data_IF_337077114044
#
_entry.id   IF_337077114044
#
_cell.length_a   1.000
_cell.length_b   1.000
_cell.length_c   1.000
_cell.angle_alpha   90.00
_cell.angle_beta   90.00
_cell.angle_gamma   90.00
#
_symmetry.space_group_name_H-M   'P 1'
#
loop_
_entity.id
_entity.type
_entity.pdbx_description
1 polymer ?
#
# COMPACT_ATOMS: atom_id res chain seq x y z
N UNK A 1 -0.32 13.51 23.66
CA UNK A 1 -0.97 12.57 22.08
C UNK A 1 -2.46 13.20 22.30
N UNK A 2 -2.52 14.10 21.53
CA UNK A 2 -3.80 14.53 21.62
C UNK A 2 -4.56 13.18 20.63
N UNK A 3 -5.70 12.94 21.45
CA UNK A 3 -6.68 11.89 21.02
C UNK A 3 -7.61 12.30 19.87
N UNK A 4 -7.59 12.75 18.74
CA UNK A 4 -8.60 13.51 17.53
C UNK A 4 -9.35 12.21 17.17
N UNK A 5 -10.11 12.25 17.31
CA UNK A 5 -11.78 11.86 17.30
C UNK A 5 -12.81 12.11 16.24
N UNK A 6 -13.26 11.29 15.02
CA UNK A 6 -14.05 11.83 14.23
C UNK A 6 -15.79 11.45 15.01
N UNK A 7 -15.74 12.33 15.94
CA UNK A 7 -17.28 11.82 16.66
C UNK A 7 -18.31 12.79 15.35
N UNK A 8 -19.15 11.99 14.37
CA UNK A 8 -20.58 13.01 14.27
C UNK A 8 -21.16 12.44 15.20
N UNK A 9 -21.37 13.67 16.87
CA UNK A 9 -22.15 13.40 17.31
C UNK A 9 -23.15 14.64 17.21
N UNK A 10 -24.35 14.73 16.02
CA UNK A 10 -25.29 15.27 15.76
C UNK A 10 -26.25 16.04 17.03
N UNK A 11 -25.52 16.75 17.48
CA UNK A 11 -26.23 17.28 18.91
C UNK A 11 -27.69 18.88 17.91
N UNK A 12 -26.49 19.83 17.20
CA UNK A 12 -27.40 20.52 16.32
C UNK A 12 -26.62 20.33 15.41
N UNK A 13 -26.82 19.89 13.74
CA UNK A 13 -26.14 19.98 12.61
C UNK A 13 -26.85 21.86 11.94
N UNK A 14 -26.19 22.35 11.86
CA UNK A 14 -26.29 23.96 11.34
C UNK A 14 -26.25 23.56 9.45
N UNK A 15 -27.26 24.47 8.77
CA UNK A 15 -27.43 23.81 7.66
C UNK A 15 -27.63 25.69 6.90
N UNK A 16 -27.08 26.01 6.24
CA UNK A 16 -27.60 26.94 5.03
C UNK A 16 -27.66 26.06 3.59
N UNK A 17 -28.64 26.93 2.69
CA UNK A 17 -29.03 26.55 1.36
C UNK A 17 -29.89 27.81 0.88
N UNK A 18 -29.64 27.78 -0.40
CA UNK A 18 -30.50 28.48 -1.40
C UNK A 18 -31.87 28.42 -1.04
N UNK A 19 -32.10 27.15 -1.36
CA UNK A 19 -33.92 26.74 -0.72
C UNK A 19 -34.07 25.32 -0.24
N UNK A 20 -35.28 25.46 0.89
CA UNK A 20 -35.43 24.21 2.04
C UNK A 20 -36.49 23.75 1.31
N UNK A 21 -37.35 22.76 1.41
CA UNK A 21 -38.49 21.92 1.59
C UNK A 21 -38.43 20.71 1.84
N UNK A 22 -39.90 21.35 2.68
CA UNK A 22 -40.35 19.59 3.78
C UNK A 22 -41.37 19.27 3.22
N UNK A 23 -41.06 18.11 2.72
CA UNK A 23 -41.62 17.23 2.55
C UNK A 23 -42.69 16.10 3.33
N UNK A 24 -43.95 15.58 3.19
CA UNK A 24 -44.20 14.76 3.83
C UNK A 24 -44.63 13.74 2.96
N UNK A 25 -44.31 12.34 3.41
CA UNK A 25 -43.95 11.01 2.87
C UNK A 25 -44.84 10.20 4.10
N UNK A 26 -45.19 9.04 3.54
CA UNK A 26 -45.81 8.06 4.32
C UNK A 26 -45.00 7.61 5.47
N UNK A 27 -43.50 7.67 5.26
CA UNK A 27 -42.36 7.38 6.20
C UNK A 27 -42.37 8.50 7.26
N UNK A 28 -42.56 9.71 6.95
CA UNK A 28 -42.45 11.03 7.80
C UNK A 28 -42.25 12.20 7.57
N UNK A 29 -41.36 13.10 7.69
CA UNK A 29 -40.90 14.60 7.20
C UNK A 29 -39.52 14.02 6.57
N UNK A 30 -39.65 14.51 5.37
CA UNK A 30 -38.21 14.90 4.77
C UNK A 30 -38.21 16.08 4.96
N UNK A 31 -36.98 16.62 4.38
CA UNK A 31 -35.97 17.94 4.50
C UNK A 31 -34.84 17.53 3.37
N UNK A 32 -35.56 18.59 2.27
CA UNK A 32 -34.63 18.69 0.96
C UNK A 32 -33.92 19.86 0.92
N UNK A 33 -32.73 20.34 0.89
CA UNK A 33 -32.28 21.43 0.93
C UNK A 33 -31.28 21.29 -0.45
N UNK A 34 -31.63 22.37 -1.38
CA UNK A 34 -30.89 22.66 -2.35
C UNK A 34 -30.61 24.03 -3.00
N UNK A 35 -29.36 23.76 -3.96
CA UNK A 35 -28.13 24.99 -4.16
C UNK A 35 -27.34 25.43 -2.75
N UNK A 36 -26.40 25.52 -3.07
CA UNK A 36 -25.07 26.14 -2.08
C UNK A 36 -25.36 25.69 -0.58
N UNK A 37 -25.84 24.04 -0.61
CA UNK A 37 -25.42 23.47 0.61
C UNK A 37 -24.35 23.63 1.65
N UNK A 38 -24.61 24.33 2.72
CA UNK A 38 -23.50 23.50 3.39
C UNK A 38 -24.20 23.53 4.83
N UNK A 39 -23.26 22.16 5.31
CA UNK A 39 -23.90 21.91 6.98
C UNK A 39 -22.33 22.00 7.44
N UNK A 40 -22.71 22.60 8.83
CA UNK A 40 -21.80 22.44 9.56
C UNK A 40 -22.11 22.14 11.44
N UNK A 41 -21.17 22.36 12.11
CA UNK A 41 -21.07 22.17 12.91
C UNK A 41 -19.64 22.19 13.58
N UNK A 42 -19.00 22.73 14.55
CA UNK A 42 -17.30 23.24 15.28
C UNK A 42 -16.79 22.76 15.09
N UNK A 43 -16.48 21.43 14.63
CA UNK A 43 -14.62 21.47 13.47
C UNK A 43 -15.41 19.72 12.53
N UNK A 44 -16.66 20.35 11.67
CA UNK A 44 -17.25 19.49 10.60
C UNK A 44 -17.85 20.77 9.51
N UNK A 45 -17.34 20.70 8.30
CA UNK A 45 -17.77 21.50 7.17
C UNK A 45 -18.10 20.85 6.24
N UNK A 46 -19.61 20.54 5.79
CA UNK A 46 -19.81 20.17 4.66
C UNK A 46 -20.72 20.84 3.45
N UNK A 47 -19.75 20.77 2.33
CA UNK A 47 -20.51 21.50 1.49
C UNK A 47 -20.79 20.56 -0.08
N UNK A 48 -22.08 20.79 -0.70
CA UNK A 48 -22.38 19.79 -1.83
C UNK A 48 -23.85 20.89 -2.52
N UNK A 49 -24.61 20.79 -3.47
CA UNK A 49 -25.22 21.18 -4.52
C UNK A 49 -26.55 20.99 -3.79
N UNK A 50 -27.13 19.61 -3.16
CA UNK A 50 -27.88 18.90 -2.34
C UNK A 50 -27.91 18.21 -1.74
N UNK A 51 -29.00 18.04 -0.44
CA UNK A 51 -28.86 17.12 0.66
C UNK A 51 -30.25 17.20 1.06
N UNK A 52 -30.65 15.83 1.58
CA UNK A 52 -31.40 14.91 1.68
C UNK A 52 -31.94 14.38 3.52
N UNK A 53 -32.38 15.18 4.11
CA UNK A 53 -32.35 14.61 5.81
C UNK A 53 -33.71 14.11 5.45
N UNK A 54 -33.75 12.68 6.28
CA UNK A 54 -34.25 11.21 6.33
C UNK A 54 -34.35 10.81 7.44
N UNK A 55 -35.09 11.42 8.84
CA UNK A 55 -35.15 11.12 9.86
C UNK A 55 -35.53 9.84 10.18
N UNK A 56 -37.06 9.03 9.21
CA UNK A 56 -37.70 8.09 9.56
C UNK A 56 -36.15 6.82 9.05
N UNK A 57 -35.87 6.82 7.82
CA UNK A 57 -34.37 5.71 7.14
C UNK A 57 -33.63 6.33 7.85
N UNK A 58 -33.10 7.12 9.29
CA UNK A 58 -31.99 7.48 10.02
C UNK A 58 -31.01 7.50 8.97
N UNK A 59 -31.22 9.11 7.90
CA UNK A 59 -30.12 8.95 6.75
C UNK A 59 -29.85 10.62 6.37
N UNK A 60 -28.75 10.42 6.43
CA UNK A 60 -28.23 11.97 5.32
C UNK A 60 -27.75 11.20 4.42
N UNK A 61 -28.15 12.38 2.99
CA UNK A 61 -27.65 12.06 1.75
C UNK A 61 -27.07 13.65 1.20
N UNK A 62 -26.17 13.77 0.24
CA UNK A 62 -25.35 14.64 0.17
C UNK A 62 -24.66 14.59 -0.82
N UNK A 63 -25.24 15.42 -2.75
CA UNK A 63 -24.75 15.48 -3.79
C UNK A 63 -24.06 16.45 -4.58
N UNK A 64 -23.22 16.25 -5.08
CA UNK A 64 -23.17 17.54 -6.06
C UNK A 64 -21.82 17.58 -5.76
N UNK A 65 -20.56 17.41 -6.19
CA UNK A 65 -19.27 18.04 -5.64
C UNK A 65 -18.86 17.71 -4.45
N UNK A 66 -19.17 16.91 -3.33
CA UNK A 66 -18.97 16.76 -2.38
C UNK A 66 -17.68 17.23 -1.37
N UNK A 67 -17.38 18.13 -0.61
CA UNK A 67 -16.26 18.68 0.05
C UNK A 67 -16.90 18.32 1.39
N UNK A 68 -15.53 17.76 2.52
CA UNK A 68 -15.91 17.55 3.76
C UNK A 68 -14.48 18.05 4.37
N UNK A 69 -14.48 19.09 4.73
CA UNK A 69 -13.45 19.41 6.05
C UNK A 69 -13.64 19.16 7.25
N UNK A 70 -12.92 17.84 8.15
CA UNK A 70 -12.87 17.78 9.53
C UNK A 70 -11.64 18.03 10.28
N UNK A 71 -11.81 18.13 11.36
CA UNK A 71 -10.45 19.02 12.31
C UNK A 71 -8.98 17.69 12.14
N UNK A 72 -9.09 16.66 11.05
CA UNK A 72 -7.79 16.03 11.28
C UNK A 72 -7.75 15.17 9.22
N UNK A 73 -9.20 15.77 8.62
CA UNK A 73 -9.15 15.43 7.46
C UNK A 73 -9.94 16.41 6.37
N UNK A 74 -9.59 16.43 5.21
CA UNK A 74 -9.55 16.67 4.04
C UNK A 74 -10.86 15.61 3.10
N UNK A 75 -11.47 15.65 3.02
CA UNK A 75 -12.70 14.70 2.22
C UNK A 75 -13.37 15.32 0.42
N UNK A 76 -13.23 14.62 -0.41
CA UNK A 76 -13.86 15.13 -1.39
C UNK A 76 -14.22 13.68 -2.39
N UNK A 77 -15.49 14.06 -2.36
CA UNK A 77 -16.22 12.75 -3.59
C UNK A 77 -17.58 13.21 -4.70
N UNK A 78 -17.82 12.62 -5.17
CA UNK A 78 -19.23 12.98 -5.79
C UNK A 78 -20.53 13.18 -4.82
N UNK A 79 -20.61 11.87 -3.94
CA UNK A 79 -21.78 12.19 -3.37
C UNK A 79 -21.51 11.40 -1.49
N UNK A 80 -22.35 11.53 -0.41
CA UNK A 80 -22.20 10.99 0.85
C UNK A 80 -23.88 10.42 1.02
N UNK A 81 -23.62 9.43 1.51
CA UNK A 81 -24.76 8.57 2.28
C UNK A 81 -24.60 8.10 3.93
N UNK A 82 -24.66 9.02 4.86
CA UNK A 82 -24.58 8.75 6.33
C UNK A 82 -25.79 8.33 6.77
N UNK A 83 -25.31 7.24 7.68
CA UNK A 83 -26.29 5.99 8.37
C UNK A 83 -26.26 6.94 9.65
N UNK A 84 -27.43 7.46 10.21
CA UNK A 84 -27.25 8.47 11.66
C UNK A 84 -27.69 7.07 13.21
N UNK A 85 -28.10 6.17 12.15
CA UNK A 85 -28.24 5.13 13.48
C UNK A 85 -26.96 4.13 13.62
N UNK A 86 -26.46 3.88 12.58
CA UNK A 86 -25.25 2.88 12.34
C UNK A 86 -23.95 4.05 12.80
N UNK A 87 -24.13 5.57 12.61
CA UNK A 87 -22.79 6.09 12.36
C UNK A 87 -21.60 5.51 11.20
N UNK A 88 -22.52 5.79 10.04
CA UNK A 88 -21.73 4.56 9.04
C UNK A 88 -21.79 5.96 7.61
N UNK A 89 -20.26 6.27 7.19
CA UNK A 89 -20.19 7.41 6.01
C UNK A 89 -19.97 6.37 4.95
N UNK A 90 -21.08 6.44 3.90
CA UNK A 90 -20.14 5.66 2.65
C UNK A 90 -20.29 6.75 1.71
N UNK A 91 -19.07 7.22 1.35
CA UNK A 91 -18.40 8.10 -0.02
C UNK A 91 -18.28 7.56 -1.28
N UNK A 92 -19.07 7.78 -2.16
CA UNK A 92 -18.97 7.81 -3.66
C UNK A 92 -18.30 8.33 -4.59
N UNK A 93 -17.95 8.11 -5.73
CA UNK A 93 -17.25 8.02 -7.10
C UNK A 93 -15.85 9.35 -6.61
N UNK A 94 -14.85 8.44 -7.03
CA UNK A 94 -13.62 9.54 -6.99
C UNK A 94 -13.48 10.39 -5.55
N UNK A 95 -13.40 9.30 -4.36
CA UNK A 95 -13.17 9.59 -3.54
C UNK A 95 -11.79 9.77 -2.94
N UNK A 96 -11.53 11.11 -2.52
CA UNK A 96 -10.55 11.38 -1.91
C UNK A 96 -10.30 11.73 -1.01
N UNK A 97 -9.76 10.80 0.48
CA UNK A 97 -9.12 11.21 1.81
C UNK A 97 -8.01 11.94 2.00
N UNK A 98 -7.46 13.03 2.62
CA UNK A 98 -5.78 13.75 2.82
C UNK A 98 -5.83 13.94 4.49
N UNK A 99 -5.14 13.25 5.01
CA UNK A 99 -5.18 13.37 6.60
C UNK A 99 -3.30 13.27 6.51
N UNK A 100 -3.33 14.34 7.13
CA UNK A 100 -1.64 14.30 7.24
C UNK A 100 -0.66 14.24 6.08
N UNK A 101 0.25 13.45 6.21
CA UNK A 101 0.98 12.84 4.67
C UNK A 101 0.12 11.61 4.54
N UNK A 102 -0.82 11.23 4.49
CA UNK A 102 -1.17 10.09 4.08
C UNK A 102 -2.62 10.85 2.98
N UNK A 103 -2.57 10.15 1.73
CA UNK A 103 -3.89 10.28 0.36
C UNK A 103 -4.15 9.35 0.29
N UNK A 104 -5.84 9.11 0.49
CA UNK A 104 -6.43 7.67 0.28
C UNK A 104 -7.43 8.26 -1.03
N UNK A 105 -7.28 6.90 -2.10
CA UNK A 105 -8.22 7.36 -3.06
C UNK A 105 -9.07 6.11 -3.45
N UNK A 106 -10.65 6.23 -3.80
CA UNK A 106 -11.27 4.83 -4.13
C UNK A 106 -12.41 5.76 -5.09
N UNK A 107 -13.22 4.30 -5.85
CA UNK A 107 -14.29 4.50 -6.24
C UNK A 107 -15.23 4.82 -5.02
N UNK A 108 -14.99 3.90 -3.41
CA UNK A 108 -16.22 4.17 -2.47
C UNK A 108 -15.33 3.55 -1.22
N UNK A 109 -15.40 4.41 -0.30
CA UNK A 109 -14.86 4.44 1.02
C UNK A 109 -16.55 4.07 1.82
N UNK A 110 -16.26 3.38 2.76
CA UNK A 110 -17.26 3.59 4.19
C UNK A 110 -16.37 3.60 5.19
N UNK A 111 -16.65 4.19 5.95
CA UNK A 111 -15.78 4.66 7.73
C UNK A 111 -17.32 4.32 8.22
N UNK A 112 -16.42 3.69 9.17
CA UNK A 112 -17.48 3.14 10.18
C UNK A 112 -16.38 4.27 11.47
N UNK A 113 -17.38 4.85 12.28
CA UNK A 113 -17.26 6.10 12.91
C UNK A 113 -16.83 5.16 14.50
N UNK A 114 -17.78 4.41 14.81
CA UNK A 114 -17.35 4.09 16.13
C UNK A 114 -16.32 3.13 15.99
N UNK A 115 -15.62 2.62 15.77
CA UNK A 115 -14.34 1.72 15.41
C UNK A 115 -13.23 2.55 14.72
N UNK A 116 -13.76 3.19 13.89
CA UNK A 116 -12.45 4.36 13.12
C UNK A 116 -12.01 3.50 12.12
N UNK A 117 -12.94 2.19 11.03
CA UNK A 117 -12.13 1.36 10.28
C UNK A 117 -12.89 2.39 9.07
N UNK A 118 -12.00 2.13 7.74
CA UNK A 118 -12.46 2.81 6.40
C UNK A 118 -12.21 1.63 5.79
N UNK A 119 -13.58 0.98 4.97
CA UNK A 119 -13.25 0.07 4.04
C UNK A 119 -13.57 0.15 2.91
N UNK A 120 -12.39 0.27 2.01
CA UNK A 120 -12.52 -0.21 0.44
C UNK A 120 -12.90 -1.13 -0.55
N UNK A 121 -13.72 -1.17 -0.90
CA UNK A 121 -13.68 -3.09 -1.70
C UNK A 121 -13.14 -3.22 -3.04
N UNK A 122 -12.51 -2.24 -3.40
CA UNK A 122 -12.02 -2.34 -5.02
C UNK A 122 -11.13 -1.19 -5.22
N UNK A 123 -10.17 -1.29 -5.65
CA UNK A 123 -9.33 0.17 -6.49
C UNK A 123 -8.94 1.14 -5.67
N UNK A 124 -8.32 0.26 -4.38
CA UNK A 124 -7.71 1.76 -3.23
C UNK A 124 -6.59 1.64 -3.80
N UNK A 125 -6.38 3.05 -3.57
CA UNK A 125 -4.92 3.97 -3.66
C UNK A 125 -4.45 4.28 -2.48
N UNK A 126 -3.52 3.90 -1.60
CA UNK A 126 -3.00 4.87 -0.26
C UNK A 126 -1.70 5.18 -0.82
N UNK A 127 -1.18 6.52 -0.38
CA UNK A 127 -0.24 7.00 -0.77
C UNK A 127 0.68 7.81 0.75
N UNK A 128 1.42 7.58 0.59
CA UNK A 128 2.05 8.27 1.55
C UNK A 128 3.22 9.34 1.41
N UNK A 129 2.77 10.70 0.86
CA UNK A 129 3.25 12.08 0.26
C UNK A 129 4.41 12.65 0.77
N UNK A 130 4.89 11.83 2.14
CA UNK A 130 6.78 12.08 2.46
C UNK A 130 7.46 10.97 1.90
N UNK A 131 6.92 9.84 1.81
CA UNK A 131 7.82 8.75 1.40
C UNK A 131 8.00 8.33 0.10
N UNK A 132 7.09 9.00 -1.30
CA UNK A 132 6.38 9.16 -1.89
C UNK A 132 5.87 7.51 -2.42
N UNK A 133 5.59 6.68 -1.33
CA UNK A 133 5.02 5.47 -1.50
C UNK A 133 3.48 5.12 -1.90
N UNK A 134 3.14 4.21 -3.08
CA UNK A 134 2.12 3.83 -3.36
C UNK A 134 1.67 2.57 -3.23
N UNK A 135 0.37 2.24 -2.44
CA UNK A 135 -0.07 0.78 -2.27
C UNK A 135 -1.27 0.49 -2.58
N UNK A 136 -1.47 -0.29 -3.59
CA UNK A 136 -2.94 -0.58 -4.38
C UNK A 136 -3.30 -1.73 -4.06
N UNK A 137 -4.70 -2.02 -3.72
CA UNK A 137 -5.16 -3.22 -4.06
C UNK A 137 -6.80 -3.09 -4.14
N UNK A 138 -7.06 -4.79 -3.96
CA UNK A 138 -8.84 -4.78 -4.43
C UNK A 138 -9.65 -4.86 -2.70
N UNK A 139 -8.71 -5.22 -1.26
CA UNK A 139 -9.46 -5.25 -0.01
C UNK A 139 -8.87 -4.43 1.00
N UNK A 140 -9.31 -3.35 1.09
CA UNK A 140 -8.39 -2.20 2.25
C UNK A 140 -9.56 -2.31 3.47
N UNK A 141 -8.46 -2.56 4.27
CA UNK A 141 -9.23 -2.42 5.66
C UNK A 141 -8.19 -1.02 6.62
N UNK A 142 -8.45 -0.20 6.93
CA UNK A 142 -7.32 0.87 7.45
C UNK A 142 -8.42 1.72 8.76
N UNK A 143 -7.11 1.50 9.95
CA UNK A 143 -7.92 1.51 11.14
C UNK A 143 -7.04 3.52 10.96
N UNK A 144 -7.98 4.41 11.15
CA UNK A 144 -7.82 5.24 11.02
C UNK A 144 -7.06 6.34 12.36
N UNK A 145 -7.48 5.44 13.34
CA UNK A 145 -7.22 5.55 14.73
C UNK A 145 -5.42 5.51 15.01
N UNK A 146 -5.02 4.59 14.47
CA UNK A 146 -3.82 3.99 14.48
C UNK A 146 -2.77 4.31 13.06
N UNK A 147 -3.22 4.58 12.25
CA UNK A 147 -2.52 4.88 11.26
C UNK A 147 -2.00 3.81 10.29
N UNK A 148 -2.96 2.66 10.22
CA UNK A 148 -2.75 1.06 9.90
C UNK A 148 -3.59 0.52 9.28
N UNK A 149 -3.05 -0.06 8.03
CA UNK A 149 -3.96 -0.72 7.15
C UNK A 149 -3.26 -1.89 6.74
N UNK A 150 -4.66 -2.60 5.96
CA UNK A 150 -4.59 -4.14 5.84
C UNK A 150 -5.21 -4.05 4.38
N UNK A 151 -4.20 -4.62 3.34
CA UNK A 151 -4.67 -4.54 1.95
C UNK A 151 -4.43 -6.26 1.54
N UNK A 152 -5.70 -6.37 0.72
CA UNK A 152 -5.65 -7.94 0.11
C UNK A 152 -6.38 -7.92 -0.98
N UNK A 153 -6.24 -9.03 -1.62
CA UNK A 153 -6.27 -8.83 -3.19
C UNK A 153 -5.62 -8.24 -4.01
N UNK A 154 -4.49 -8.99 -4.39
CA UNK A 154 -3.76 -7.86 -5.65
C UNK A 154 -3.16 -6.47 -4.97
N UNK A 155 -2.23 -6.68 -3.89
CA UNK A 155 -1.88 -5.87 -2.88
C UNK A 155 -0.39 -5.82 -3.87
N UNK A 156 0.01 -4.23 -3.92
CA UNK A 156 0.76 -3.64 -5.15
C UNK A 156 1.40 -2.78 -4.30
N UNK A 157 2.83 -2.55 -3.87
CA UNK A 157 3.44 -1.60 -3.05
C UNK A 157 4.73 -0.75 -4.79
N UNK A 158 4.65 0.50 -4.58
CA UNK A 158 5.79 0.85 -5.51
C UNK A 158 6.00 2.01 -4.71
N UNK A 159 7.13 2.63 -5.63
CA UNK A 159 8.06 3.77 -5.13
C UNK A 159 7.70 4.80 -5.90
N UNK A 160 6.62 6.53 -5.96
CA UNK A 160 6.41 7.17 -7.15
C UNK A 160 7.55 8.59 -7.46
N UNK A 161 8.58 8.56 -6.14
CA UNK A 161 9.36 9.33 -6.49
C UNK A 161 10.63 9.33 -7.51
N UNK A 162 11.08 7.64 -7.86
CA UNK A 162 11.90 7.78 -8.55
C UNK A 162 11.28 6.91 -9.95
N UNK A 163 11.83 6.71 -11.41
CA UNK A 163 11.42 6.12 -12.28
C UNK A 163 11.92 4.48 -11.90
N UNK A 164 12.17 4.23 -10.95
CA UNK A 164 12.50 3.21 -10.98
C UNK A 164 11.20 1.71 -10.99
N UNK A 165 11.60 0.70 -11.56
CA UNK A 165 10.82 -0.86 -11.42
C UNK A 165 10.37 -0.99 -10.02
N UNK A 166 11.02 -0.52 -9.19
CA UNK A 166 11.24 -1.35 -7.54
C UNK A 166 9.19 -1.72 -7.66
N UNK A 167 8.81 -2.84 -7.41
CA UNK A 167 7.76 -3.21 -6.98
C UNK A 167 7.54 -4.49 -6.20
N UNK A 168 6.86 -4.24 -4.71
CA UNK A 168 6.35 -5.26 -4.20
C UNK A 168 5.14 -5.81 -4.58
N UNK A 169 4.55 -7.25 -4.57
CA UNK A 169 3.96 -7.44 -5.05
C UNK A 169 3.57 -8.90 -3.68
N UNK A 170 2.69 -9.15 -3.11
CA UNK A 170 2.16 -10.45 -2.54
C UNK A 170 0.43 -10.99 -2.08
N UNK A 171 -0.17 -12.15 -1.85
CA UNK A 171 -1.18 -12.13 -1.55
C UNK A 171 -2.18 -10.96 -0.27
N UNK A 172 -1.33 -10.84 0.79
CA UNK A 172 -1.86 -9.64 2.11
C UNK A 172 -0.49 -8.18 1.97
N UNK A 173 -0.47 -7.30 2.15
CA UNK A 173 0.11 -6.75 2.85
C UNK A 173 -0.55 -5.91 4.06
N UNK A 174 0.61 -5.30 5.01
CA UNK A 174 0.08 -4.73 6.65
C UNK A 174 0.64 -3.51 6.36
N UNK A 175 0.56 -2.16 6.57
CA UNK A 175 0.81 -1.00 6.79
C UNK A 175 0.69 -0.25 8.21
N UNK A 176 1.89 0.07 8.50
CA UNK A 176 1.73 0.67 9.84
C UNK A 176 2.61 2.06 9.87
N UNK A 177 2.02 2.92 9.13
CA UNK A 177 2.74 4.55 9.10
C UNK A 177 2.82 5.22 10.00
N UNK A 178 2.36 4.76 12.01
CA UNK A 178 3.23 5.45 12.84
C UNK A 178 4.85 4.51 13.47
N UNK A 179 4.92 3.36 12.87
CA UNK A 179 6.29 2.58 12.94
C UNK A 179 7.32 3.01 11.35
N UNK A 180 6.32 3.77 10.15
CA UNK A 180 6.68 3.85 8.65
C UNK A 180 7.61 2.39 8.24
N UNK A 181 6.64 1.49 8.25
CA UNK A 181 6.55 -0.20 8.16
C UNK A 181 5.14 -0.37 7.36
N UNK A 182 5.97 -1.62 6.20
CA UNK A 182 5.01 -2.40 6.03
C UNK A 182 5.51 -4.27 5.92
N UNK A 183 4.41 -4.80 5.60
CA UNK A 183 4.86 -6.26 5.67
C UNK A 183 3.97 -6.84 4.69
N UNK A 184 4.34 -7.35 4.12
CA UNK A 184 3.96 -8.72 2.77
C UNK A 184 3.89 -10.08 3.42
N UNK A 185 3.07 -10.77 2.67
CA UNK A 185 2.64 -12.41 3.13
C UNK A 185 2.09 -13.27 1.83
N UNK A 186 2.55 -14.20 1.64
CA UNK A 186 2.57 -14.80 0.40
C UNK A 186 2.51 -14.37 -0.89
N UNK A 187 3.25 -15.39 -1.12
CA UNK A 187 4.30 -15.33 -2.50
C UNK A 187 4.92 -13.70 -2.91
N UNK A 188 5.25 -13.72 -1.75
CA UNK A 188 5.77 -12.13 -1.84
C UNK A 188 6.76 -11.82 -3.08
N UNK A 189 7.21 -10.99 -4.06
CA UNK A 189 7.98 -10.59 -5.24
C UNK A 189 8.01 -9.31 -5.50
N UNK A 190 9.72 -9.08 -5.11
CA UNK A 190 10.22 -7.53 -5.13
C UNK A 190 10.89 -7.91 -6.69
N UNK A 191 10.51 -6.92 -7.18
CA UNK A 191 10.72 -6.50 -8.80
C UNK A 191 11.72 -5.35 -8.42
N UNK A 192 13.12 -5.56 -8.84
CA UNK A 192 14.28 -4.41 -9.03
C UNK A 192 14.60 -4.21 -10.34
N UNK A 193 15.01 -3.22 -11.02
CA UNK A 193 16.02 -2.94 -12.39
C UNK A 193 16.50 -4.24 -12.77
N UNK A 194 17.39 -4.83 -11.41
CA UNK A 194 18.46 -5.63 -11.51
C UNK A 194 18.19 -6.98 -11.59
N UNK A 195 17.11 -7.08 -10.79
CA UNK A 195 16.55 -8.45 -10.15
C UNK A 195 15.60 -8.94 -9.67
N UNK A 196 14.94 -9.94 -9.27
CA UNK A 196 13.12 -10.48 -8.68
C UNK A 196 14.00 -11.10 -7.19
N UNK A 197 13.58 -10.74 -5.99
CA UNK A 197 13.63 -11.63 -5.29
C UNK A 197 11.92 -12.12 -4.93
N UNK A 198 12.12 -12.96 -4.37
CA UNK A 198 10.82 -13.98 -3.71
C UNK A 198 10.78 -14.62 -2.36
N UNK A 199 9.93 -14.62 -1.48
CA UNK A 199 10.01 -14.93 -0.57
C UNK A 199 8.14 -15.44 -0.02
N UNK A 200 8.29 -16.32 1.18
CA UNK A 200 6.84 -16.25 1.71
C UNK A 200 6.74 -15.00 2.43
N UNK A 201 7.42 -14.55 3.46
CA UNK A 201 7.08 -13.32 4.35
C UNK A 201 8.61 -11.98 3.73
N UNK A 202 7.80 -10.59 3.96
CA UNK A 202 8.87 -9.45 4.00
C UNK A 202 8.30 -8.57 5.14
N UNK A 203 9.28 -8.41 5.42
CA UNK A 203 9.18 -6.70 6.11
C UNK A 203 10.14 -5.56 5.69
N UNK A 204 9.35 -4.52 5.32
CA UNK A 204 10.63 -3.38 4.97
C UNK A 204 10.29 -2.03 6.26
N UNK A 205 11.63 -1.64 6.15
CA UNK A 205 11.08 -0.21 6.86
C UNK A 205 11.69 0.90 6.62
N UNK A 206 10.52 1.66 6.14
CA UNK A 206 11.11 2.42 5.18
C UNK A 206 12.49 3.70 5.48
N UNK A 207 11.95 4.35 7.12
CA UNK A 207 12.91 4.98 7.62
C UNK A 207 14.45 4.51 7.17
N UNK A 208 14.20 3.01 7.66
CA UNK A 208 15.75 2.47 7.85
C UNK A 208 16.61 2.38 6.84
N UNK A 209 16.08 2.09 5.39
CA UNK A 209 16.16 1.50 4.10
C UNK A 209 16.32 0.36 3.82
N UNK A 210 15.85 -0.63 5.10
CA UNK A 210 16.13 -1.66 5.50
C UNK A 210 15.00 -3.06 5.09
N UNK A 211 15.07 -3.97 4.82
CA UNK A 211 13.95 -5.38 4.76
C UNK A 211 14.75 -5.96 5.39
N UNK A 212 13.80 -7.32 5.49
CA UNK A 212 14.17 -8.67 6.15
C UNK A 212 12.98 -9.41 5.32
N UNK A 213 13.69 -10.25 4.37
CA UNK A 213 12.73 -11.50 3.96
C UNK A 213 13.13 -13.33 4.07
N UNK A 214 11.69 -13.57 4.60
CA UNK A 214 11.94 -15.21 4.98
C UNK A 214 11.10 -16.09 4.70
N UNK A 215 11.37 -17.44 4.56
CA UNK A 215 10.82 -18.33 4.14
C UNK A 215 10.54 -18.61 2.51
N UNK A 216 12.06 -19.23 1.72
CA UNK A 216 12.19 -20.07 0.52
C UNK A 216 12.51 -18.54 -0.38
N UNK A 217 13.44 -18.07 0.27
CA UNK A 217 14.04 -17.22 -0.23
C UNK A 217 14.69 -17.09 -1.64
N UNK A 218 13.98 -16.22 -2.53
CA UNK A 218 15.57 -16.77 -3.80
C UNK A 218 15.55 -15.68 -4.74
N UNK A 219 16.84 -14.89 -5.13
CA UNK A 219 17.07 -13.77 -5.72
C UNK A 219 17.42 -14.34 -7.29
N UNK A 220 16.48 -13.65 -8.29
CA UNK A 220 16.62 -14.19 -9.62
C UNK A 220 17.60 -13.46 -10.46
N UNK A 221 18.32 -13.26 -11.23
CA UNK A 221 18.87 -12.24 -11.73
C UNK A 221 19.17 -12.54 -13.65
N UNK A 222 19.75 -12.37 -14.81
CA UNK A 222 20.31 -12.52 -15.80
C UNK A 222 21.42 -13.15 -15.30
N UNK A 223 22.36 -13.29 -14.71
CA UNK A 223 23.14 -14.08 -14.59
C UNK A 223 23.36 -15.12 -13.82
N UNK A 224 21.89 -15.58 -12.94
CA UNK A 224 21.77 -16.70 -11.89
C UNK A 224 20.57 -16.52 -11.11
N UNK A 225 20.39 -17.91 -10.45
CA UNK A 225 19.62 -17.87 -9.48
C UNK A 225 20.20 -18.16 -8.12
N UNK A 226 20.09 -17.44 -6.80
CA UNK A 226 20.59 -18.21 -5.19
C UNK A 226 19.35 -18.48 -4.83
N UNK A 227 19.46 -18.84 -3.92
CA UNK A 227 18.52 -19.87 -3.35
C UNK A 227 19.13 -19.62 -1.71
N UNK A 228 17.81 -19.34 -0.78
CA UNK A 228 18.12 -19.43 0.37
C UNK A 228 17.53 -19.47 1.65
N UNK A 229 17.29 -19.94 3.03
CA UNK A 229 15.72 -19.68 3.69
C UNK A 229 15.65 -18.00 3.77
N UNK A 230 16.67 -17.22 4.53
CA UNK A 230 16.23 -15.98 4.48
C UNK A 230 17.13 -14.17 4.36
N UNK A 231 17.13 -13.29 3.81
CA UNK A 231 18.03 -12.35 3.80
C UNK A 231 17.68 -11.40 4.16
N UNK A 232 18.35 -10.54 4.62
CA UNK A 232 18.51 -9.15 5.45
C UNK A 232 19.18 -8.26 3.70
N UNK A 233 18.50 -7.12 3.58
CA UNK A 233 18.87 -5.74 2.31
C UNK A 233 18.82 -4.66 2.53
N UNK A 234 19.60 -4.41 2.33
CA UNK A 234 19.52 -2.48 2.25
C UNK A 234 19.79 -1.92 1.56
N UNK A 235 18.95 -0.53 1.10
CA UNK A 235 18.37 0.05 0.34
C UNK A 235 19.12 1.07 0.29
N UNK A 236 19.30 1.97 -1.06
CA UNK A 236 19.78 3.71 -1.19
C UNK A 236 19.04 4.25 -1.90
N UNK A 237 18.32 5.18 -1.76
CA UNK A 237 17.40 5.47 -2.69
C UNK A 237 16.47 4.46 -3.42
N UNK A 238 16.14 3.19 -2.58
CA UNK A 238 15.31 2.21 -3.36
C UNK A 238 15.95 1.00 -4.09
N UNK A 239 17.19 1.82 -4.68
CA UNK A 239 17.99 0.53 -5.29
C UNK A 239 18.47 -0.32 -4.05
N UNK A 240 18.49 -1.63 -4.35
CA UNK A 240 19.22 -2.52 -3.44
C UNK A 240 20.50 -2.12 -3.56
N UNK A 241 21.54 -1.85 -2.36
CA UNK A 241 22.61 -2.15 -1.88
C UNK A 241 23.47 -2.97 -1.75
N UNK A 242 23.39 -3.96 -0.57
CA UNK A 242 23.67 -5.02 0.11
C UNK A 242 22.01 -6.34 0.24
N UNK A 243 22.63 -7.43 0.44
CA UNK A 243 22.06 -8.33 0.40
C UNK A 243 22.61 -9.16 1.27
N UNK A 244 22.50 -9.66 2.04
CA UNK A 244 22.81 -10.58 3.25
C UNK A 244 22.30 -11.69 3.47
N UNK A 245 22.25 -13.10 2.62
CA UNK A 245 21.75 -14.48 2.91
C UNK A 245 22.38 -15.22 3.86
N UNK A 246 21.53 -15.77 4.12
CA UNK A 246 21.75 -16.93 5.42
C UNK A 246 20.57 -17.94 5.49
N UNK A 247 21.41 -19.42 5.89
CA UNK A 247 21.07 -20.60 6.24
C UNK A 247 20.62 -21.28 4.51
N UNK A 248 21.38 -22.48 4.37
CA UNK A 248 21.09 -23.00 3.05
C UNK A 248 21.14 -22.28 2.17
N UNK A 249 22.46 -21.54 1.52
CA UNK A 249 22.66 -20.47 0.64
C UNK A 249 22.84 -21.62 -0.55
N UNK A 250 22.54 -21.69 -1.95
CA UNK A 250 23.13 -22.41 -3.16
C UNK A 250 22.75 -20.95 -4.19
N UNK A 251 23.69 -20.87 -4.68
CA UNK A 251 24.16 -19.85 -5.67
C UNK A 251 24.50 -20.88 -6.84
N UNK A 252 23.67 -20.50 -7.76
CA UNK A 252 23.95 -20.62 -9.30
C UNK A 252 24.20 -19.70 -10.60
N UNK A 253 25.12 -19.58 -11.13
CA UNK A 253 25.73 -18.93 -12.18
C UNK A 253 25.95 -19.11 -13.45
N UNK A 254 26.45 -18.29 -14.20
CA UNK A 254 27.38 -18.67 -15.61
C UNK A 254 28.12 -17.63 -15.39
N UNK A 255 29.35 -18.23 -15.57
CA UNK A 255 30.08 -17.07 -16.22
C UNK A 255 30.97 -16.28 -17.10
N UNK A 256 31.31 -15.49 -17.77
CA UNK A 256 31.21 -14.74 -18.78
C UNK A 256 32.00 -15.46 -20.13
N UNK A 257 32.55 -16.86 -20.12
CA UNK A 257 32.83 -18.10 -20.37
C UNK A 257 31.65 -19.29 -20.85
N UNK A 258 30.05 -18.76 -20.26
CA UNK A 258 29.12 -20.02 -19.95
C UNK A 258 29.18 -20.85 -19.22
N UNK A 259 30.08 -20.96 -18.60
CA UNK A 259 30.64 -22.12 -17.96
C UNK A 259 29.51 -21.75 -16.96
N UNK A 260 28.71 -22.89 -16.05
CA UNK A 260 27.94 -23.22 -14.77
C UNK A 260 28.76 -22.99 -13.87
N UNK A 261 28.56 -22.14 -12.64
CA UNK A 261 29.47 -22.48 -11.18
C UNK A 261 27.99 -22.66 -10.25
N UNK A 262 27.84 -24.03 -9.27
CA UNK A 262 27.07 -23.94 -8.20
C UNK A 262 27.63 -24.34 -6.88
N UNK A 263 27.50 -23.13 -6.22
CA UNK A 263 27.86 -22.73 -4.58
C UNK A 263 27.34 -23.15 -3.24
N UNK A 264 27.62 -23.60 -2.57
CA UNK A 264 26.49 -24.07 -1.22
C UNK A 264 27.88 -23.24 -0.33
N UNK A 265 26.97 -22.45 0.94
CA UNK A 265 27.65 -21.72 1.43
C UNK A 265 26.68 -21.53 2.58
N UNK A 266 26.99 -21.49 4.16
CA UNK A 266 25.99 -20.89 5.22
C UNK A 266 25.69 -19.58 5.05
N UNK A 267 26.49 -18.64 4.44
CA UNK A 267 26.26 -16.74 4.13
C UNK A 267 26.72 -16.84 2.98
N UNK A 268 26.09 -15.52 2.33
CA UNK A 268 26.43 -14.86 0.97
C UNK A 268 25.75 -13.46 1.25
N UNK A 269 26.94 -12.65 0.69
CA UNK A 269 27.09 -10.94 1.42
C UNK A 269 27.14 -10.79 -0.54
N UNK A 270 25.89 -10.15 -1.01
CA UNK A 270 25.94 -9.24 -2.78
C UNK A 270 26.34 -7.76 -1.86
N UNK A 271 27.42 -7.58 -2.74
CA UNK A 271 27.35 -5.97 -2.41
C UNK A 271 26.92 -4.91 -4.26
N UNK A 272 26.08 -4.46 -4.09
CA UNK A 272 25.43 -3.62 -5.23
C UNK A 272 25.87 -2.59 -5.60
N UNK A 273 26.85 -2.22 -4.48
CA UNK A 273 27.19 -0.43 -4.41
C UNK A 273 27.39 0.15 -5.93
N UNK A 274 27.95 -0.99 -6.81
CA UNK A 274 28.50 -0.52 -8.18
C UNK A 274 27.47 -0.88 -9.28
N UNK A 275 27.51 -0.51 -10.12
CA UNK A 275 26.56 -0.98 -11.28
C UNK A 275 26.42 -2.77 -11.57
N UNK A 276 25.72 -3.30 -11.37
CA UNK A 276 25.60 -4.71 -11.59
C UNK A 276 26.14 -4.94 -10.51
N UNK A 277 26.14 -6.41 -9.33
CA UNK A 277 26.32 -6.70 -8.46
C UNK A 277 27.93 -7.42 -8.56
N UNK A 278 28.67 -6.38 -7.70
CA UNK A 278 30.22 -6.69 -8.39
C UNK A 278 31.17 -7.72 -7.61
N UNK A 279 30.59 -7.71 -6.08
CA UNK A 279 31.21 -8.54 -5.47
C UNK A 279 30.20 -10.01 -4.67
N UNK A 280 30.25 -10.89 -4.68
CA UNK A 280 29.73 -12.32 -4.38
C UNK A 280 30.84 -12.67 -3.22
N UNK A 281 30.34 -12.58 -1.89
CA UNK A 281 31.49 -13.01 -0.79
C UNK A 281 30.92 -14.06 0.36
N UNK A 282 31.31 -15.16 -0.54
CA UNK A 282 31.13 -16.50 0.47
C UNK A 282 31.54 -16.90 1.78
N UNK A 283 30.87 -17.29 2.86
CA UNK A 283 31.58 -17.27 4.47
C UNK A 283 31.19 -18.44 5.12
N UNK A 284 31.99 -19.06 6.14
CA UNK A 284 31.28 -20.06 6.93
C UNK A 284 31.57 -21.56 6.95
N UNK A 285 32.31 -22.05 5.23
CA UNK A 285 32.60 -22.99 5.01
C UNK A 285 32.19 -23.14 3.36
N UNK A 286 32.80 -22.98 2.75
CA UNK A 286 32.30 -22.66 1.21
C UNK A 286 32.30 -24.41 0.65
N UNK A 287 31.67 -24.56 -0.13
CA UNK A 287 32.10 -25.51 -1.49
C UNK A 287 31.26 -25.30 -2.69
N UNK A 288 32.18 -25.69 -4.04
CA UNK A 288 31.33 -25.51 -5.21
C UNK A 288 31.99 -26.29 -6.42
N UNK A 289 30.86 -26.44 -7.04
CA UNK A 289 31.44 -27.31 -8.54
C UNK A 289 31.27 -26.40 -9.83
N UNK A 290 32.34 -26.74 -10.45
CA UNK A 290 32.42 -25.73 -11.35
C UNK A 290 32.53 -26.65 -12.50
N UNK A 291 31.19 -26.27 -13.44
CA UNK A 291 31.27 -27.52 -14.73
C UNK A 291 31.73 -26.78 -16.20
N UNK A 292 33.07 -26.73 -16.71
CA UNK A 292 33.15 -26.02 -17.91
C UNK A 292 32.33 -26.82 -19.29
N UNK A 293 32.32 -26.12 -20.01
CA UNK A 293 31.65 -25.99 -20.91
C UNK A 293 32.65 -26.67 -22.25
N UNK A 294 32.64 -27.57 -22.82
CA UNK A 294 33.07 -28.39 -23.97
C UNK A 294 33.23 -27.57 -24.97
N UNK A 295 34.12 -26.86 -25.61
CA UNK A 295 33.70 -26.27 -27.02
C UNK A 295 33.38 -27.44 -27.51
N UNK A 296 31.58 -26.82 -28.41
CA UNK A 296 31.59 -27.61 -29.80
C UNK A 296 32.64 -27.10 -30.77
N UNK A 297 33.21 -28.27 -31.19
CA UNK A 297 34.15 -28.39 -32.14
C UNK A 297 33.80 -27.92 -33.33
N UNK A 298 34.25 -26.68 -33.49
CA UNK A 298 33.82 -25.95 -34.74
C UNK A 298 33.62 -27.30 -35.91
N UNK A 299 32.19 -26.97 -36.34
CA UNK A 299 32.28 -28.00 -38.03
C UNK A 299 32.94 -27.80 -38.80
N UNK A 300 33.76 -28.92 -38.52
CA UNK A 300 34.55 -29.02 -40.53
C UNK A 300 33.81 -28.31 -41.57
N UNK A 301 34.14 -27.33 -41.76
CA UNK A 301 33.92 -26.81 -43.04
C UNK A 301 35.02 -27.61 -44.44
N UNK A 302 33.96 -28.60 -44.86
CA UNK A 302 34.31 -29.44 -46.26
C UNK A 302 33.93 -28.35 -47.41
#
# INVERSE_FOLDING_TARGET
>A
MMMIVFFLLFSALEFEADKMESLREESGRTTHLTGNVHLYEEKLDIRGAEAWFKPAEQSLIVYGSLRIKAQDADITADSLWFETGNRISHLYRRVVVKRGNTEIRAPEISIYHRSRIAKIPYAAQIRDLKEGILITGDDVSYDLGKDKGSVSRNPILRDERDSSDFRITSERMHIDQGARAASAAGKVRILTEDATVYCDTLVLFYEEDFGHASGNTAIESPEGRIDADSADFWLTGRNLKEIFLYTDVVTRYRTEGQDSVVVNSPYLTIDFSKKNAEILIFTGGTSGTYFWREEAAAPQQD
#
